data_IF_264272443362
#
_entry.id   IF_264272443362
#
_cell.length_a   1.000
_cell.length_b   1.000
_cell.length_c   1.000
_cell.angle_alpha   90.00
_cell.angle_beta   90.00
_cell.angle_gamma   90.00
#
_symmetry.space_group_name_H-M   'P 1'
#
loop_
_entity.id
_entity.type
_entity.pdbx_description
1 polymer ?
#
# COMPACT_ATOMS: atom_id res chain seq x y z
N UNK A 1 29.43 -6.78 11.43
CA UNK A 1 28.37 -6.51 9.72
C UNK A 1 29.33 -5.57 9.02
N UNK A 2 29.61 -6.05 7.49
CA UNK A 2 29.94 -4.62 7.28
C UNK A 2 29.19 -3.60 6.83
N UNK A 3 29.96 -2.58 7.13
CA UNK A 3 28.97 -1.02 7.60
C UNK A 3 28.91 -0.62 5.96
N UNK A 4 29.31 -1.37 5.09
CA UNK A 4 28.70 -0.99 3.63
C UNK A 4 27.67 -2.14 3.47
N UNK A 5 27.35 -3.10 4.03
CA UNK A 5 26.09 -3.65 4.30
C UNK A 5 24.89 -3.50 4.94
N UNK A 6 25.64 -2.79 5.97
CA UNK A 6 23.92 -1.84 6.89
C UNK A 6 23.91 -0.99 6.25
N UNK A 7 24.49 0.25 5.42
CA UNK A 7 24.23 1.42 4.96
C UNK A 7 23.03 0.71 3.32
N UNK A 8 23.42 -0.29 2.60
CA UNK A 8 22.64 -0.73 1.71
C UNK A 8 21.32 -1.31 2.11
N UNK A 9 21.20 -2.25 3.43
CA UNK A 9 19.61 -2.42 3.67
C UNK A 9 19.07 -1.14 4.40
N UNK A 10 19.80 -0.33 4.76
CA UNK A 10 19.06 0.88 5.39
C UNK A 10 18.36 1.74 3.90
N UNK A 11 19.26 1.30 2.98
CA UNK A 11 18.88 2.53 1.46
C UNK A 11 17.38 1.35 0.84
N UNK A 12 17.51 0.87 1.15
CA UNK A 12 16.55 -0.49 0.24
C UNK A 12 15.94 -0.53 1.08
N UNK A 13 15.69 -0.71 2.18
CA UNK A 13 14.60 -0.56 3.08
C UNK A 13 13.87 0.51 3.41
N UNK A 14 14.47 1.85 3.16
CA UNK A 14 13.58 2.84 3.02
C UNK A 14 12.74 3.21 1.57
N UNK A 15 13.71 2.75 0.19
CA UNK A 15 13.13 2.90 -1.14
C UNK A 15 11.68 2.05 -1.11
N UNK A 16 12.05 1.15 -0.49
CA UNK A 16 10.52 -0.19 -0.44
C UNK A 16 9.91 0.22 0.37
N UNK A 17 9.88 0.96 1.22
CA UNK A 17 8.85 1.45 2.29
C UNK A 17 8.13 2.56 2.10
N UNK A 18 8.87 3.52 1.06
CA UNK A 18 7.91 4.46 0.79
C UNK A 18 7.22 4.54 -0.32
N UNK A 19 7.95 3.89 -1.17
CA UNK A 19 7.40 3.02 -2.58
C UNK A 19 6.32 2.48 -2.36
N UNK A 20 6.31 1.08 -1.28
CA UNK A 20 5.17 0.63 -1.06
C UNK A 20 3.78 1.48 -0.52
N UNK A 21 4.22 2.52 0.47
CA UNK A 21 3.40 3.02 0.91
C UNK A 21 2.60 4.23 0.81
N UNK A 22 3.33 4.74 -0.59
CA UNK A 22 3.20 5.47 -1.80
C UNK A 22 1.74 4.68 -2.63
N UNK A 23 2.16 3.71 -3.14
CA UNK A 23 1.24 2.43 -3.96
C UNK A 23 -0.36 2.38 -3.09
N UNK A 24 -0.07 2.03 -1.80
CA UNK A 24 -0.91 1.88 -1.01
C UNK A 24 -1.95 2.97 -1.19
N UNK A 25 -1.63 4.19 -0.66
CA UNK A 25 -2.54 5.65 -0.68
C UNK A 25 -3.13 6.12 -1.41
N UNK A 26 -2.38 5.72 -3.23
CA UNK A 26 -3.06 5.96 -4.36
C UNK A 26 -4.18 4.91 -4.37
N UNK A 27 -3.98 3.19 -4.14
CA UNK A 27 -4.62 1.86 -4.33
C UNK A 27 -5.75 2.60 -3.19
N UNK A 28 -5.81 2.81 -1.90
CA UNK A 28 -6.73 3.17 -1.47
C UNK A 28 -7.40 4.52 -1.98
N UNK A 29 -7.35 5.63 -2.19
CA UNK A 29 -8.06 6.60 -2.45
C UNK A 29 -8.79 6.17 -3.64
N UNK A 30 -8.20 5.73 -5.04
CA UNK A 30 -8.98 5.15 -6.26
C UNK A 30 -10.45 3.92 -5.36
N UNK A 31 -9.85 3.23 -4.52
CA UNK A 31 -11.06 2.40 -4.18
C UNK A 31 -12.24 3.04 -3.51
N UNK A 32 -11.84 4.14 -2.42
CA UNK A 32 -12.97 4.75 -1.69
C UNK A 32 -13.69 5.64 -2.96
N UNK A 33 -13.24 6.50 -3.89
CA UNK A 33 -13.73 7.46 -4.35
C UNK A 33 -14.35 6.42 -5.97
N UNK A 34 -14.19 5.06 -5.97
CA UNK A 34 -14.52 4.72 -7.32
C UNK A 34 -16.30 4.94 -7.10
N UNK A 35 -16.89 4.76 -6.16
CA UNK A 35 -18.68 5.32 -6.54
C UNK A 35 -18.80 6.40 -7.07
N UNK A 36 -18.43 7.30 -6.44
CA UNK A 36 -17.91 9.12 -7.13
C UNK A 36 -17.69 9.06 -8.93
N UNK A 37 -16.68 8.60 -8.98
CA UNK A 37 -16.22 7.89 -10.14
C UNK A 37 -17.41 7.20 -11.25
N UNK A 38 -17.73 6.30 -10.57
CA UNK A 38 -18.62 5.29 -10.77
C UNK A 38 -20.23 6.49 -11.64
N UNK A 39 -20.43 7.66 -10.17
CA UNK A 39 -21.38 8.19 -11.15
C UNK A 39 -21.59 9.01 -12.24
N UNK A 40 -20.53 10.00 -12.07
CA UNK A 40 -19.58 10.68 -13.21
C UNK A 40 -20.01 9.77 -14.32
N UNK A 41 -19.16 8.76 -14.64
CA UNK A 41 -19.13 8.15 -15.77
C UNK A 41 -20.74 7.87 -15.90
N UNK A 42 -21.60 7.30 -15.29
CA UNK A 42 -22.57 7.31 -15.79
C UNK A 42 -23.96 9.19 -16.54
N UNK A 43 -23.43 9.18 -15.59
CA UNK A 43 -24.08 10.62 -15.75
C UNK A 43 -23.63 10.98 -17.17
N UNK A 44 -22.46 10.87 -17.60
CA UNK A 44 -21.55 10.83 -18.88
C UNK A 44 -21.99 10.19 -19.69
N UNK A 45 -21.73 8.99 -19.80
CA UNK A 45 -22.70 8.24 -20.47
C UNK A 45 -24.15 8.24 -21.07
N UNK A 46 -25.04 8.56 -20.12
CA UNK A 46 -26.77 9.08 -20.15
C UNK A 46 -26.54 10.31 -21.25
N UNK A 47 -25.61 11.54 -20.87
CA UNK A 47 -25.50 12.48 -21.84
C UNK A 47 -25.48 12.50 -23.08
N UNK A 48 -23.98 11.47 -23.45
CA UNK A 48 -23.33 11.02 -24.83
C UNK A 48 -24.80 10.49 -25.35
N UNK A 49 -25.04 9.40 -24.92
CA UNK A 49 -26.46 8.61 -25.31
C UNK A 49 -27.25 9.69 -25.82
N UNK A 50 -28.12 10.43 -25.12
CA UNK A 50 -28.83 11.82 -25.16
C UNK A 50 -28.58 12.91 -26.10
N UNK A 51 -27.46 13.15 -26.46
CA UNK A 51 -26.56 13.79 -27.48
C UNK A 51 -26.65 12.85 -28.85
N UNK A 52 -27.11 11.96 -28.88
CA UNK A 52 -27.05 10.49 -30.05
C UNK A 52 -25.15 11.02 -30.97
N UNK A 53 -24.46 10.86 -29.95
CA UNK A 53 -23.13 10.55 -29.57
C UNK A 53 -23.11 9.03 -29.86
N UNK A 54 -23.59 8.07 -29.84
CA UNK A 54 -23.92 7.16 -30.12
C UNK A 54 -25.05 6.31 -29.85
N UNK A 55 -25.36 4.87 -30.72
CA UNK A 55 -26.68 4.48 -30.23
C UNK A 55 -26.57 3.53 -29.06
N UNK A 56 -27.90 2.96 -29.02
CA UNK A 56 -28.33 2.01 -27.12
C UNK A 56 -27.33 1.01 -27.05
N UNK A 57 -26.62 0.20 -28.23
CA UNK A 57 -26.14 -0.94 -27.88
C UNK A 57 -24.54 -0.29 -27.24
N UNK A 58 -24.16 0.64 -27.89
CA UNK A 58 -22.84 1.15 -27.44
C UNK A 58 -23.33 1.66 -25.88
N UNK A 59 -23.87 2.44 -25.69
CA UNK A 59 -24.26 3.41 -24.37
C UNK A 59 -24.05 1.65 -23.78
N UNK A 60 -25.00 1.27 -23.59
CA UNK A 60 -25.24 -0.58 -22.62
C UNK A 60 -23.61 -0.85 -22.73
N UNK A 61 -23.03 -1.10 -23.60
CA UNK A 61 -21.21 -2.05 -23.65
C UNK A 61 -21.01 -0.91 -22.58
N UNK A 62 -20.74 0.70 -22.88
CA UNK A 62 -20.37 1.78 -21.92
C UNK A 62 -20.71 1.05 -20.18
N UNK A 63 -22.10 1.43 -20.38
CA UNK A 63 -22.87 0.95 -18.91
C UNK A 63 -21.78 -0.19 -18.01
N UNK A 64 -21.83 -1.15 -18.90
CA UNK A 64 -21.31 -2.51 -18.38
C UNK A 64 -19.85 -2.16 -18.07
N UNK A 65 -18.62 -1.60 -18.61
CA UNK A 65 -17.48 -1.41 -18.82
C UNK A 65 -17.10 -0.44 -17.57
N UNK A 66 -18.28 0.70 -16.89
CA UNK A 66 -18.41 1.42 -16.01
C UNK A 66 -18.56 0.99 -14.85
N UNK A 67 -19.29 -0.33 -14.47
CA UNK A 67 -19.82 -1.14 -13.53
C UNK A 67 -18.71 -2.14 -12.76
N UNK A 68 -17.89 -2.60 -13.99
CA UNK A 68 -16.62 -3.58 -14.40
C UNK A 68 -15.23 -3.15 -13.90
N UNK A 69 -15.44 -1.57 -14.15
CA UNK A 69 -14.12 -0.77 -13.89
C UNK A 69 -14.47 -0.16 -12.29
N UNK A 70 -15.48 0.44 -12.18
CA UNK A 70 -15.54 0.16 -10.62
C UNK A 70 -15.71 -0.96 -9.51
N UNK A 71 -15.89 -2.10 -10.31
CA UNK A 71 -15.80 -3.24 -9.21
C UNK A 71 -13.92 -3.30 -8.77
N UNK A 72 -14.07 -3.44 -10.28
CA UNK A 72 -11.99 -3.17 -10.41
C UNK A 72 -11.19 -2.32 -9.47
N UNK A 73 -11.99 -1.13 -9.81
CA UNK A 73 -11.49 -0.15 -8.05
C UNK A 73 -11.36 -0.05 -6.93
N UNK A 74 -12.57 -0.59 -6.58
CA UNK A 74 -12.72 -1.45 -5.24
C UNK A 74 -11.87 -2.81 -4.81
N UNK A 75 -12.26 -3.39 -5.65
CA UNK A 75 -11.11 -4.81 -5.45
C UNK A 75 -10.05 -5.17 -5.22
N UNK A 76 -9.32 -3.70 -6.18
CA UNK A 76 -7.39 -3.49 -6.15
C UNK A 76 -7.38 -2.83 -4.97
N UNK A 77 -8.32 -2.41 -4.21
CA UNK A 77 -7.50 -1.99 -2.95
C UNK A 77 -7.15 -2.70 -2.15
N UNK A 78 -7.85 -3.85 -2.21
CA UNK A 78 -7.64 -5.29 -1.13
C UNK A 78 -6.49 -5.97 -1.26
N UNK A 79 -6.65 -6.15 -2.43
CA UNK A 79 -5.11 -6.91 -3.51
C UNK A 79 -3.89 -6.10 -3.43
N UNK A 80 -4.16 -5.14 -3.47
CA UNK A 80 -2.47 -3.88 -3.22
C UNK A 80 -2.75 -3.90 -2.28
N UNK A 81 -3.77 -3.57 -1.14
CA UNK A 81 -3.16 -3.75 0.13
C UNK A 81 -2.69 -4.48 0.59
N UNK A 82 -2.56 -5.82 0.33
CA UNK A 82 -2.00 -7.25 0.83
C UNK A 82 -0.84 -7.53 0.59
N UNK A 83 -0.49 -7.10 -1.11
CA UNK A 83 1.09 -6.57 -1.36
C UNK A 83 2.12 -6.06 -1.12
N UNK A 84 1.29 -5.04 -1.01
CA UNK A 84 1.88 -3.48 -0.15
C UNK A 84 2.55 -4.45 0.99
N UNK A 85 1.71 -4.48 1.79
CA UNK A 85 1.58 -4.82 3.31
C UNK A 85 3.24 -6.06 3.19
N UNK A 86 3.14 -6.87 2.77
CA UNK A 86 4.23 -7.71 2.43
C UNK A 86 5.44 -7.11 2.04
N UNK A 87 5.58 -6.32 0.78
CA UNK A 87 6.69 -5.33 0.63
C UNK A 87 7.30 -4.82 1.90
N UNK A 88 6.18 -4.00 2.42
CA UNK A 88 6.03 -2.92 3.65
C UNK A 88 7.14 -3.86 4.57
N UNK A 89 6.73 -5.00 5.30
CA UNK A 89 7.18 -5.50 6.20
C UNK A 89 8.61 -6.19 5.58
N UNK A 90 9.05 -6.38 4.42
CA UNK A 90 10.51 -6.59 3.66
C UNK A 90 11.01 -5.55 4.01
N UNK A 91 11.01 -4.03 3.75
CA UNK A 91 11.46 -2.58 3.81
C UNK A 91 11.53 -2.89 5.24
N UNK A 92 10.98 -3.03 6.46
CA UNK A 92 10.93 -2.62 7.40
C UNK A 92 11.81 -3.54 8.39
N UNK A 93 12.21 -5.06 7.88
CA UNK A 93 12.99 -5.72 8.02
C UNK A 93 14.51 -5.56 7.90
N UNK A 94 14.41 -4.90 6.60
CA UNK A 94 15.76 -4.14 5.95
C UNK A 94 16.36 -3.43 6.60
N UNK A 95 15.42 -2.36 6.82
CA UNK A 95 15.54 -1.66 8.31
C UNK A 95 16.34 -1.68 9.28
N UNK A 96 15.89 -2.91 10.05
CA UNK A 96 15.71 -3.25 11.07
C UNK A 96 17.30 -3.80 11.27
N UNK A 97 17.71 -4.58 10.18
CA UNK A 97 19.04 -4.84 9.96
C UNK A 97 19.79 -4.06 9.86
N UNK A 98 19.75 -3.45 9.37
CA UNK A 98 20.44 -1.97 8.77
C UNK A 98 20.40 -0.89 10.16
N UNK A 99 19.80 -0.88 11.23
CA UNK A 99 19.92 -0.10 12.60
C UNK A 99 20.69 -1.23 13.11
N UNK A 100 20.09 -2.73 13.60
CA UNK A 100 21.07 -2.89 14.60
C UNK A 100 22.60 -4.08 13.87
N UNK A 101 22.62 -3.56 12.44
CA UNK A 101 24.06 -3.58 12.27
C UNK A 101 24.41 -2.48 12.76
N UNK A 102 24.26 -1.26 12.61
CA UNK A 102 25.03 0.12 12.60
C UNK A 102 25.07 0.35 14.02
N UNK A 103 23.86 -0.55 15.33
CA UNK A 103 24.19 -0.34 16.97
C UNK A 103 25.42 -1.43 16.96
N UNK A 104 25.57 -2.18 16.30
CA UNK A 104 26.76 -3.71 16.97
C UNK A 104 28.24 -3.14 16.26
N UNK A 105 28.26 -1.51 15.65
CA UNK A 105 29.83 -1.62 14.82
C UNK A 105 30.62 -0.83 16.16
N UNK A 106 31.26 -1.32 16.27
CA UNK A 106 32.49 -1.04 17.42
C UNK A 106 32.94 0.58 17.25
N UNK A 107 33.23 0.86 15.92
CA UNK A 107 33.45 2.02 15.36
C UNK A 107 33.06 3.39 15.59
N UNK A 108 31.26 3.03 16.22
CA UNK A 108 30.49 4.09 16.74
C UNK A 108 30.83 4.34 18.10
N UNK A 109 30.40 5.61 18.70
CA UNK A 109 30.28 6.26 19.33
C UNK A 109 29.60 5.55 20.40
N UNK A 110 29.15 5.55 21.82
CA UNK A 110 28.19 4.54 22.20
C UNK A 110 26.91 5.22 22.78
N UNK A 111 26.54 6.82 22.34
CA UNK A 111 25.52 7.17 22.23
C UNK A 111 24.86 7.40 21.17
N UNK A 112 25.77 7.01 20.27
CA UNK A 112 25.13 6.49 18.64
C UNK A 112 24.73 5.17 18.89
N UNK A 113 25.35 4.46 19.15
CA UNK A 113 25.00 3.13 19.44
C UNK A 113 23.56 2.56 19.71
N UNK A 114 23.39 3.66 21.00
CA UNK A 114 21.90 3.33 21.74
C UNK A 114 21.11 4.73 20.75
N UNK A 115 21.30 4.85 20.38
CA UNK A 115 20.04 5.93 19.18
C UNK A 115 19.79 4.90 18.17
N UNK A 116 20.64 4.32 17.34
CA UNK A 116 20.72 3.28 16.55
C UNK A 116 19.75 1.68 16.91
N UNK A 117 19.94 1.62 18.28
CA UNK A 117 19.46 0.67 19.11
C UNK A 117 17.92 0.85 18.82
N UNK A 118 17.85 2.09 19.64
CA UNK A 118 16.18 2.55 20.04
C UNK A 118 15.39 3.04 18.66
N UNK A 119 15.99 3.54 17.61
CA UNK A 119 15.59 3.12 16.08
C UNK A 119 15.38 1.87 15.30
N UNK A 120 16.17 1.05 16.13
CA UNK A 120 15.73 -0.47 15.73
C UNK A 120 14.24 -1.23 16.45
N UNK A 121 14.33 -1.17 17.63
CA UNK A 121 13.10 -1.25 18.75
C UNK A 121 12.01 -0.57 17.92
N UNK A 122 11.70 0.86 17.66
CA UNK A 122 10.77 1.65 17.16
C UNK A 122 10.65 0.80 15.70
N UNK A 123 11.30 0.72 14.78
CA UNK A 123 10.61 -0.15 13.58
C UNK A 123 10.08 -1.38 13.90
N UNK A 124 10.70 -2.40 14.76
CA UNK A 124 10.44 -3.78 15.45
C UNK A 124 8.72 -3.29 16.17
N UNK A 125 8.24 -2.34 16.79
CA UNK A 125 7.01 -2.18 17.34
C UNK A 125 6.71 -1.54 16.29
N UNK A 126 6.59 -1.13 15.33
CA UNK A 126 5.78 -0.37 13.80
C UNK A 126 5.18 -2.19 13.28
N UNK A 127 6.66 -2.80 13.21
CA UNK A 127 6.14 -4.53 12.58
C UNK A 127 4.96 -5.13 13.08
N UNK A 128 4.90 -4.56 14.57
CA UNK A 128 4.44 -5.68 15.07
C UNK A 128 3.03 -5.17 14.89
N UNK A 129 2.97 -3.71 15.23
CA UNK A 129 1.75 -3.35 14.68
C UNK A 129 0.70 -3.57 12.97
N UNK A 130 1.77 -3.46 12.47
CA UNK A 130 1.40 -4.10 11.03
C UNK A 130 0.73 -5.36 10.38
N UNK A 131 1.78 -6.06 11.57
CA UNK A 131 1.54 -7.62 11.69
C UNK A 131 0.24 -7.86 12.40
N UNK A 132 -0.15 -7.57 13.57
CA UNK A 132 -1.31 -7.23 14.40
C UNK A 132 -2.40 -6.91 13.62
N UNK A 133 -2.56 -5.67 12.99
CA UNK A 133 -3.41 -5.16 12.08
C UNK A 133 -4.19 -6.32 11.25
N UNK A 134 -3.01 -7.08 10.27
CA UNK A 134 -3.13 -8.45 9.46
C UNK A 134 -4.28 -9.19 10.00
N UNK A 135 -3.78 -9.78 11.47
CA UNK A 135 -4.80 -11.15 11.56
C UNK A 135 -6.02 -10.42 12.09
N UNK A 136 -6.68 -9.68 12.64
CA UNK A 136 -8.02 -8.64 12.91
C UNK A 136 -8.96 -8.76 11.62
N UNK A 137 -8.09 -8.32 10.12
CA UNK A 137 -8.97 -8.29 8.94
C UNK A 137 -9.60 -9.79 8.47
N UNK A 138 -9.54 -11.05 9.18
CA UNK A 138 -10.30 -12.02 8.64
C UNK A 138 -10.85 -12.40 9.63
N UNK A 139 -12.21 -11.81 9.96
CA UNK A 139 -13.50 -11.89 10.88
C UNK A 139 -14.40 -10.77 10.94
N UNK A 140 -15.63 -11.32 9.82
CA UNK A 140 -16.83 -10.85 9.58
C UNK A 140 -16.96 -10.51 8.24
N UNK A 141 -17.25 -11.58 7.54
CA UNK A 141 -18.25 -11.71 6.11
C UNK A 141 -18.61 -13.07 6.34
N UNK A 142 -19.55 -13.58 7.17
CA UNK A 142 -20.31 -14.48 7.08
C UNK A 142 -21.68 -13.45 6.76
N UNK A 143 -22.23 -14.07 5.76
CA UNK A 143 -23.68 -13.24 5.46
C UNK A 143 -24.48 -13.26 5.97
N UNK A 144 -25.75 -12.36 5.85
CA UNK A 144 -26.98 -13.27 5.36
C UNK A 144 -27.10 -13.40 3.49
#
# INVERSE_FOLDING_TARGET
MEENIAKKCLIIGIIVAVSAGTIMIISTSMAINADDWKNYADEENQMNYWLGKYGYQEYKLKEQDIILTNLWMKQQGLVIGNAVRVVVNIGLILLFIGFIGYATNDRIDEKTKRTYLTIAAIVLFVMMLTTFYTSIGIIATTGP
#
